data_IF_955888800782
#
_entry.id   IF_955888800782
#
_cell.length_a   1.000
_cell.length_b   1.000
_cell.length_c   1.000
_cell.angle_alpha   90.00
_cell.angle_beta   90.00
_cell.angle_gamma   90.00
#
_symmetry.space_group_name_H-M   'P 1'
#
loop_
_entity.id
_entity.type
_entity.pdbx_description
1 polymer ?
#
# COMPACT_ATOMS: atom_id res chain seq x y z
N UNK A 1 15.22 6.81 -5.23
CA UNK A 1 14.08 6.44 -4.40
C UNK A 1 12.99 7.34 -4.93
N UNK A 2 11.77 7.18 -5.32
CA UNK A 2 10.61 8.31 -5.12
C UNK A 2 9.97 8.70 -4.13
N UNK A 3 10.35 10.45 -4.27
CA UNK A 3 9.47 10.46 -3.00
C UNK A 3 8.01 10.58 -2.94
N UNK A 4 7.23 10.58 -1.54
CA UNK A 4 6.58 10.26 -1.27
C UNK A 4 5.38 11.19 -1.43
N UNK A 5 5.18 12.19 -2.18
CA UNK A 5 4.15 12.84 -2.76
C UNK A 5 4.14 12.22 -4.02
N UNK A 6 5.13 12.11 -4.76
CA UNK A 6 5.04 11.67 -6.13
C UNK A 6 4.59 10.24 -5.81
N UNK A 7 4.76 9.29 -5.21
CA UNK A 7 3.49 8.08 -4.97
C UNK A 7 2.68 8.28 -4.43
N UNK A 8 1.91 9.18 -3.31
CA UNK A 8 0.60 9.26 -3.46
C UNK A 8 -0.23 10.22 -4.24
N UNK A 9 0.79 11.02 -5.06
CA UNK A 9 -0.44 11.63 -6.65
C UNK A 9 -0.44 10.54 -7.28
N UNK A 10 0.61 9.66 -7.88
CA UNK A 10 0.34 8.21 -8.47
C UNK A 10 -1.00 7.60 -8.16
N UNK A 11 -1.13 7.23 -6.53
CA UNK A 11 -1.91 6.14 -5.99
C UNK A 11 -3.44 6.63 -6.03
N UNK A 12 -3.20 8.05 -5.74
CA UNK A 12 -4.89 8.62 -5.92
C UNK A 12 -5.21 9.24 -7.45
N UNK A 13 -4.29 8.91 -8.12
CA UNK A 13 -4.94 9.60 -9.52
C UNK A 13 -6.15 8.97 -9.97
N UNK A 14 -6.68 9.38 -10.21
CA UNK A 14 -8.36 9.02 -11.83
C UNK A 14 -7.52 9.06 -13.27
N UNK A 15 -8.43 8.05 -13.77
CA UNK A 15 -9.05 6.70 -13.30
C UNK A 15 -7.77 5.95 -12.39
N UNK A 16 -9.03 5.16 -11.20
CA UNK A 16 -7.35 4.57 -10.46
C UNK A 16 -6.83 3.76 -11.37
N UNK A 17 -5.09 3.52 -10.97
CA UNK A 17 -4.13 3.15 -11.37
C UNK A 17 -4.14 1.98 -11.47
N UNK A 18 -3.32 1.48 -12.62
CA UNK A 18 -3.51 -0.07 -12.80
C UNK A 18 -2.31 -0.50 -12.73
N UNK A 19 -1.23 0.34 -12.55
CA UNK A 19 0.04 -0.11 -13.03
C UNK A 19 0.63 0.72 -11.34
N UNK A 20 0.33 0.52 -10.52
CA UNK A 20 0.91 0.84 -8.92
C UNK A 20 1.53 -0.51 -8.52
N UNK A 21 2.53 -0.84 -8.31
CA UNK A 21 3.28 -2.32 -7.78
C UNK A 21 3.23 -2.31 -6.70
N UNK A 22 3.53 -3.58 -6.21
CA UNK A 22 4.08 -4.10 -4.59
C UNK A 22 5.27 -3.21 -4.21
N UNK A 23 6.39 -3.25 -5.61
CA UNK A 23 7.55 -1.94 -4.85
C UNK A 23 7.19 -0.92 -4.41
N UNK A 24 6.17 0.06 -5.20
CA UNK A 24 6.01 1.06 -4.95
C UNK A 24 5.05 1.34 -3.50
N UNK A 25 4.55 0.35 -3.09
CA UNK A 25 3.80 0.59 -2.10
C UNK A 25 5.00 -0.13 -1.26
N UNK A 26 5.68 -1.13 -0.95
CA UNK A 26 6.27 -1.34 -0.18
C UNK A 26 7.49 0.62 0.57
N UNK A 27 7.81 1.37 -0.92
CA UNK A 27 8.40 2.60 -0.57
C UNK A 27 7.44 3.32 0.01
N UNK A 28 6.51 3.25 -0.88
CA UNK A 28 5.16 4.52 0.10
C UNK A 28 4.89 4.24 1.92
N UNK A 29 4.72 2.98 2.11
CA UNK A 29 4.03 2.38 3.34
C UNK A 29 6.14 2.86 4.51
N UNK A 30 7.00 2.50 3.90
CA UNK A 30 8.17 2.94 5.11
C UNK A 30 8.35 4.11 4.93
N UNK A 31 7.67 4.79 4.15
CA UNK A 31 7.75 6.81 3.90
C UNK A 31 6.54 7.19 5.15
N UNK A 32 5.49 6.13 5.21
CA UNK A 32 4.27 6.61 5.99
C UNK A 32 4.67 5.57 7.50
N UNK A 33 5.84 5.59 7.67
CA UNK A 33 5.96 5.09 9.73
C UNK A 33 5.39 3.66 9.42
N UNK A 34 5.17 2.64 8.28
CA UNK A 34 4.92 1.28 8.54
C UNK A 34 5.90 0.14 8.06
N UNK A 35 5.75 -0.57 8.87
CA UNK A 35 6.97 -1.95 8.83
C UNK A 35 5.83 -2.90 7.94
N UNK A 36 6.64 -3.33 6.82
CA UNK A 36 6.28 -4.54 6.01
C UNK A 36 5.82 -6.04 7.14
N UNK A 37 5.14 -6.96 6.89
CA UNK A 37 5.21 -7.87 7.60
C UNK A 37 4.92 -9.04 6.26
N UNK A 38 4.54 -10.31 6.30
CA UNK A 38 4.25 -11.55 5.28
C UNK A 38 2.82 -12.03 6.29
N UNK A 39 1.86 -12.20 5.51
CA UNK A 39 0.53 -12.52 6.22
C UNK A 39 0.31 -14.17 6.55
N UNK A 40 1.42 -14.87 7.09
CA UNK A 40 1.52 -16.13 7.22
C UNK A 40 1.72 -17.28 6.11
N UNK A 41 0.34 -17.49 5.32
CA UNK A 41 0.28 -18.62 4.39
C UNK A 41 0.18 -17.71 3.27
N UNK A 42 0.79 -17.91 1.87
CA UNK A 42 0.56 -17.68 0.66
C UNK A 42 1.30 -16.48 0.58
N UNK A 43 1.25 -15.16 -0.46
CA UNK A 43 1.83 -14.36 -0.66
C UNK A 43 1.30 -13.23 -0.34
N UNK A 44 0.36 -13.28 1.04
CA UNK A 44 -0.07 -12.53 1.40
C UNK A 44 0.92 -10.92 2.31
N UNK A 45 0.16 -9.71 1.61
CA UNK A 45 0.99 -8.87 2.08
C UNK A 45 0.48 -7.95 2.98
N UNK A 46 1.42 -7.99 4.19
CA UNK A 46 0.73 -6.65 5.36
C UNK A 46 1.62 -6.18 5.83
N UNK A 47 0.95 -4.80 6.50
CA UNK A 47 1.71 -3.06 6.77
C UNK A 47 1.03 -3.10 8.29
N UNK A 48 1.72 -2.94 9.28
CA UNK A 48 2.13 -2.54 10.61
C UNK A 48 2.43 -1.16 10.56
N UNK A 49 1.10 0.20 11.03
CA UNK A 49 1.52 1.41 11.21
C UNK A 49 1.94 1.49 12.95
N UNK A 50 2.77 1.78 12.83
CA UNK A 50 3.50 2.11 14.09
C UNK A 50 3.55 2.92 15.35
N UNK A 51 2.49 4.22 15.04
CA UNK A 51 2.30 5.09 15.51
C UNK A 51 0.86 4.77 15.84
N UNK A 52 -0.31 4.54 15.34
CA UNK A 52 -1.82 4.24 15.24
C UNK A 52 -1.78 2.78 15.10
N UNK A 53 -1.05 1.92 15.52
CA UNK A 53 -1.11 0.60 16.17
C UNK A 53 -1.90 -0.27 14.54
N UNK A 54 -2.38 0.40 13.45
CA UNK A 54 -3.42 -0.45 12.86
C UNK A 54 -2.76 -1.19 11.67
N UNK A 55 -3.16 -1.87 11.07
CA UNK A 55 -3.03 -2.81 10.10
C UNK A 55 -3.59 -3.06 8.61
N UNK A 56 -3.02 -3.12 7.91
CA UNK A 56 -3.60 -3.26 6.97
C UNK A 56 -3.15 -4.54 5.81
N UNK A 57 -3.82 -5.51 5.00
CA UNK A 57 -3.42 -6.82 4.82
C UNK A 57 -4.38 -7.65 3.81
N UNK A 58 -3.95 -8.29 2.76
CA UNK A 58 -4.45 -8.60 1.54
C UNK A 58 -3.75 -9.81 0.93
N UNK A 59 -3.92 -10.13 0.11
CA UNK A 59 -2.93 -11.50 -0.91
C UNK A 59 -2.46 -10.60 -1.33
N UNK A 60 -1.29 -11.30 -1.75
CA UNK A 60 -0.21 -10.69 -2.75
C UNK A 60 -1.04 -10.56 -4.32
N UNK A 61 -1.23 -9.82 -5.36
CA UNK A 61 -1.59 -9.80 -6.54
C UNK A 61 -0.70 -10.67 -7.30
N UNK A 62 -1.31 -11.72 -8.36
CA UNK A 62 -0.67 -12.44 -9.47
C UNK A 62 -1.67 -12.83 -10.45
N UNK A 63 -1.08 -13.00 -11.36
CA UNK A 63 0.35 -12.11 -11.91
C UNK A 63 0.83 -10.47 -12.50
N UNK A 64 1.91 -10.54 -12.03
CA UNK A 64 2.41 -9.14 -12.43
C UNK A 64 3.34 -7.71 -11.58
N UNK A 65 2.56 -8.49 -9.80
CA UNK A 65 2.69 -7.63 -9.41
C UNK A 65 2.08 -5.98 -9.38
N UNK A 66 1.48 -5.71 -9.95
CA UNK A 66 0.64 -4.63 -9.65
C UNK A 66 -0.74 -4.64 -9.20
N UNK A 67 -0.81 -3.69 -8.22
CA UNK A 67 -1.83 -3.73 -7.03
C UNK A 67 -3.31 -3.85 -8.04
N UNK A 68 -4.36 -4.60 -7.44
CA UNK A 68 -5.72 -4.45 -7.77
C UNK A 68 -6.22 -3.19 -7.18
N UNK A 69 -7.42 -3.13 -8.11
CA UNK A 69 -8.47 -2.02 -7.48
C UNK A 69 -9.01 -1.79 -5.99
N UNK A 70 -9.21 -3.07 -5.79
CA UNK A 70 -9.87 -2.93 -4.73
C UNK A 70 -8.67 -3.19 -3.14
N UNK A 71 -7.14 -3.61 -3.74
CA UNK A 71 -5.68 -3.13 -3.15
C UNK A 71 -5.62 -1.77 -2.86
N UNK A 72 -5.66 -1.06 -3.78
CA UNK A 72 -5.70 0.69 -3.91
C UNK A 72 -6.68 1.20 -2.95
N UNK A 73 -7.72 0.75 -3.28
CA UNK A 73 -9.11 1.25 -2.18
C UNK A 73 -8.76 0.83 -0.81
N UNK A 74 -8.47 -0.39 -0.39
CA UNK A 74 -7.77 -0.72 0.77
C UNK A 74 -6.83 0.19 1.04
N UNK A 75 -5.62 0.16 0.53
CA UNK A 75 -4.17 1.48 0.95
C UNK A 75 -4.69 2.81 1.18
N UNK A 76 -5.58 3.74 0.24
CA UNK A 76 -6.60 4.59 0.73
C UNK A 76 -7.24 4.88 1.83
N UNK A 77 -8.01 3.94 1.92
CA UNK A 77 -8.59 3.78 3.27
C UNK A 77 -7.77 4.17 4.27
N UNK A 78 -6.75 2.59 4.19
CA UNK A 78 -6.14 2.44 5.60
C UNK A 78 -5.41 4.13 5.43
N UNK A 79 -4.48 4.51 4.75
CA UNK A 79 -3.81 6.06 4.47
C UNK A 79 -4.53 6.88 4.97
N UNK A 80 -6.04 7.08 4.75
CA UNK A 80 -6.89 7.83 5.44
C UNK A 80 -7.21 7.52 7.06
N UNK A 81 -7.51 6.78 7.28
CA UNK A 81 -7.08 6.22 9.03
C UNK A 81 -5.77 6.71 9.54
N UNK A 82 -4.73 6.56 8.71
CA UNK A 82 -3.51 7.23 9.33
C UNK A 82 -3.33 7.66 9.54
N UNK A 83 -3.98 9.16 9.17
CA UNK A 83 -3.49 10.56 8.79
C UNK A 83 -2.79 10.85 7.98
N UNK A 84 -2.07 9.81 7.05
CA UNK A 84 -1.58 10.22 5.97
C UNK A 84 -1.93 10.93 4.50
N UNK A 85 -2.93 11.16 4.55
CA UNK A 85 -3.90 11.48 3.26
C UNK A 85 -5.12 12.28 4.15
#
# INVERSE_FOLDING_TARGET
>A
MPKKEDLLRKLLSKPTPTNFTTRELDALMKKCGCKKFEGGRGSGIGYYHEETKRIVQFDGPHPGNELYRYQIKMIIKFLGEVGEI
#
